data_IF_029373766309
#
_entry.id   IF_029373766309
#
_cell.length_a   1.000
_cell.length_b   1.000
_cell.length_c   1.000
_cell.angle_alpha   90.00
_cell.angle_beta   90.00
_cell.angle_gamma   90.00
#
_symmetry.space_group_name_H-M   'P 1'
#
loop_
_entity.id
_entity.type
_entity.pdbx_description
1 polymer ?
#
# COMPACT_ATOMS: atom_id res chain seq x y z
N UNK A 1 -6.23 -12.30 15.70
CA UNK A 1 -6.74 -10.86 16.12
C UNK A 1 -6.20 -10.37 16.98
N UNK A 2 -5.90 -9.58 16.97
CA UNK A 2 -5.23 -8.82 18.43
C UNK A 2 -6.29 -8.13 19.09
N UNK A 3 -6.32 -8.35 20.45
CA UNK A 3 -6.90 -8.06 21.82
C UNK A 3 -7.95 -7.01 21.84
N UNK A 4 -6.90 -5.66 21.26
CA UNK A 4 -7.39 -4.36 20.84
C UNK A 4 -8.78 -4.08 20.03
N UNK A 5 -9.14 -4.62 19.01
CA UNK A 5 -10.35 -4.49 18.60
C UNK A 5 -11.68 -5.50 18.71
N UNK A 6 -11.99 -5.83 19.71
CA UNK A 6 -13.16 -6.62 19.88
C UNK A 6 -14.18 -5.89 19.50
N UNK A 7 -14.34 -5.00 19.79
CA UNK A 7 -15.82 -4.42 19.45
C UNK A 7 -15.81 -3.90 17.80
N UNK A 8 -15.21 -3.70 17.24
CA UNK A 8 -15.23 -3.25 15.52
C UNK A 8 -15.20 -5.10 14.79
N UNK A 9 -14.73 -6.40 15.67
CA UNK A 9 -14.86 -7.41 14.95
C UNK A 9 -15.89 -8.14 15.70
N UNK A 10 -16.91 -8.36 15.74
CA UNK A 10 -17.94 -9.30 17.00
C UNK A 10 -17.77 -10.81 16.44
N UNK A 11 -17.33 -11.26 14.99
CA UNK A 11 -17.04 -12.37 15.04
C UNK A 11 -15.70 -13.47 15.00
N UNK A 12 -15.51 -13.80 16.55
CA UNK A 12 -14.62 -14.78 16.64
C UNK A 12 -14.46 -16.28 15.45
N UNK A 13 -13.07 -16.00 14.72
CA UNK A 13 -13.16 -17.18 13.77
C UNK A 13 -14.21 -17.25 12.75
N UNK A 14 -14.87 -16.71 12.30
CA UNK A 14 -15.98 -16.62 11.19
C UNK A 14 -15.92 -15.24 10.61
N UNK A 15 -16.78 -15.31 9.53
CA UNK A 15 -16.71 -14.20 9.09
C UNK A 15 -17.98 -13.18 9.33
N UNK A 16 -18.33 -12.04 9.45
CA UNK A 16 -19.10 -10.99 9.92
C UNK A 16 -20.18 -11.08 9.07
N UNK A 17 -21.68 -11.08 8.46
CA UNK A 17 -22.56 -10.92 8.27
C UNK A 17 -23.32 -9.96 8.09
N UNK A 18 -23.65 -8.11 7.84
CA UNK A 18 -24.61 -7.25 8.46
C UNK A 18 -25.69 -7.48 7.99
N UNK A 19 -26.88 -7.68 8.44
CA UNK A 19 -28.19 -7.29 8.23
C UNK A 19 -28.99 -6.09 9.17
N UNK A 20 -30.13 -5.88 8.74
CA UNK A 20 -31.05 -4.69 9.30
C UNK A 20 -30.96 -4.85 10.88
N UNK A 21 -30.39 -4.33 11.17
CA UNK A 21 -30.85 -4.39 13.01
C UNK A 21 -29.88 -5.18 13.55
N UNK A 22 -28.84 -6.13 13.38
CA UNK A 22 -27.78 -6.30 13.82
C UNK A 22 -26.47 -7.03 12.81
N UNK A 23 -26.36 -8.40 13.11
CA UNK A 23 -24.89 -9.03 12.36
C UNK A 23 -25.16 -10.32 12.42
N UNK A 24 -24.76 -11.53 11.66
CA UNK A 24 -24.90 -12.93 12.12
C UNK A 24 -22.91 -13.40 11.02
N UNK A 25 -22.91 -14.08 12.32
CA UNK A 25 -21.09 -14.88 12.05
C UNK A 25 -21.54 -15.91 11.43
N UNK A 26 -20.76 -15.71 10.15
CA UNK A 26 -20.79 -17.40 9.25
C UNK A 26 -19.74 -18.11 9.41
N UNK A 27 -19.91 -19.59 9.67
CA UNK A 27 -18.42 -20.53 9.95
C UNK A 27 -18.27 -20.93 8.73
N UNK A 28 -16.71 -20.81 8.14
CA UNK A 28 -15.94 -21.23 7.44
C UNK A 28 -16.31 -22.98 7.60
N UNK A 29 -15.92 -23.55 6.04
CA UNK A 29 -15.78 -24.81 5.97
C UNK A 29 -15.22 -25.62 7.35
N UNK A 30 -15.60 -26.53 7.59
CA UNK A 30 -15.33 -27.30 8.64
C UNK A 30 -14.83 -26.68 10.31
N UNK A 31 -16.44 -25.88 10.34
CA UNK A 31 -16.34 -25.09 11.50
C UNK A 31 -17.51 -24.74 11.84
N UNK A 32 -18.12 -24.66 13.05
CA UNK A 32 -20.25 -25.05 12.96
C UNK A 32 -20.29 -23.76 13.81
N UNK A 33 -21.39 -23.13 14.46
CA UNK A 33 -21.71 -22.21 15.35
C UNK A 33 -21.12 -22.81 16.23
N UNK A 34 -20.50 -22.05 17.77
CA UNK A 34 -20.28 -22.51 19.21
C UNK A 34 -21.57 -22.27 19.52
N UNK A 35 -22.29 -21.40 19.57
CA UNK A 35 -23.81 -21.45 19.82
C UNK A 35 -23.89 -20.26 20.75
N UNK A 36 -22.88 -19.56 20.61
CA UNK A 36 -22.54 -17.66 20.84
C UNK A 36 -22.97 -16.77 19.63
N UNK A 37 -24.15 -15.71 19.37
CA UNK A 37 -23.42 -14.48 18.71
C UNK A 37 -22.54 -14.16 17.94
N UNK A 38 -21.20 -14.72 18.07
CA UNK A 38 -19.97 -14.00 18.04
C UNK A 38 -19.04 -15.44 18.10
N UNK A 39 -18.96 -16.85 18.02
CA UNK A 39 -18.29 -17.71 17.45
C UNK A 39 -18.09 -18.97 16.96
N UNK A 40 -16.83 -19.53 16.25
CA UNK A 40 -17.13 -20.59 15.46
C UNK A 40 -15.85 -21.39 15.85
N UNK A 41 -16.54 -22.45 16.31
CA UNK A 41 -15.50 -23.75 16.34
C UNK A 41 -15.04 -24.66 15.68
N UNK A 42 -14.45 -25.47 15.16
CA UNK A 42 -13.79 -26.36 14.49
C UNK A 42 -14.77 -27.64 14.55
N UNK A 43 -15.27 -28.28 13.61
CA UNK A 43 -16.16 -29.52 13.72
C UNK A 43 -14.62 -30.80 13.46
N UNK A 44 -14.58 -30.93 15.07
CA UNK A 44 -13.88 -32.21 14.88
C UNK A 44 -13.60 -33.27 14.03
N UNK A 45 -12.81 -34.15 13.56
CA UNK A 45 -13.10 -35.46 13.07
C UNK A 45 -13.29 -36.30 14.72
N UNK A 46 -14.52 -37.66 14.08
CA UNK A 46 -14.16 -38.68 15.30
C UNK A 46 -12.46 -39.08 16.16
N UNK A 47 -11.57 -38.75 14.88
CA UNK A 47 -10.17 -39.01 15.45
C UNK A 47 -9.84 -37.93 15.81
N UNK A 48 -10.27 -36.92 15.91
CA UNK A 48 -9.74 -35.85 16.72
C UNK A 48 -10.34 -35.55 18.31
N UNK A 49 -11.58 -36.34 18.10
CA UNK A 49 -11.92 -36.21 19.32
C UNK A 49 -11.71 -37.19 20.78
N UNK A 50 -11.10 -38.43 20.25
CA UNK A 50 -10.22 -39.13 20.39
C UNK A 50 -8.93 -38.84 21.45
N UNK A 51 -8.64 -37.61 20.88
CA UNK A 51 -7.24 -36.66 21.53
C UNK A 51 -7.99 -35.97 22.15
N UNK A 52 -8.57 -35.21 22.24
CA UNK A 52 -9.45 -34.53 23.23
C UNK A 52 -10.24 -34.91 24.56
N UNK A 53 -10.49 -35.97 24.62
CA UNK A 53 -11.39 -37.08 25.57
C UNK A 53 -10.38 -37.07 26.93
N UNK A 54 -9.25 -37.53 26.95
CA UNK A 54 -7.91 -37.66 27.71
C UNK A 54 -7.78 -36.12 28.58
N UNK A 55 -7.86 -34.89 28.57
CA UNK A 55 -7.66 -34.10 29.47
C UNK A 55 -8.83 -33.41 30.24
N UNK A 56 -9.13 -34.25 31.41
CA UNK A 56 -9.42 -33.65 32.55
C UNK A 56 -8.95 -34.72 34.03
N UNK A 57 -7.96 -34.94 33.82
CA UNK A 57 -7.28 -35.12 35.73
C UNK A 57 -5.85 -35.15 36.19
N UNK A 58 -5.70 -33.87 36.95
CA UNK A 58 -4.26 -34.04 37.61
C UNK A 58 -3.21 -34.04 36.92
N UNK A 59 -2.35 -33.82 36.80
CA UNK A 59 -0.98 -33.58 36.70
C UNK A 59 -0.06 -34.65 36.85
N UNK A 60 0.53 -34.85 36.16
CA UNK A 60 2.68 -35.19 35.78
C UNK A 60 3.03 -34.88 34.81
N UNK A 61 3.95 -34.10 35.01
CA UNK A 61 5.02 -34.09 34.18
C UNK A 61 5.59 -35.01 33.79
N UNK A 62 5.52 -35.30 32.06
CA UNK A 62 6.29 -36.25 31.65
C UNK A 62 7.34 -35.43 31.04
N UNK A 63 8.59 -35.88 32.05
CA UNK A 63 10.07 -35.77 31.32
C UNK A 63 10.41 -36.94 30.46
N UNK A 64 11.02 -36.72 29.37
CA UNK A 64 11.59 -37.11 28.53
C UNK A 64 12.53 -38.31 28.40
N UNK A 65 12.73 -38.39 29.86
CA UNK A 65 13.97 -39.76 30.51
C UNK A 65 13.75 -40.41 31.30
N UNK A 66 12.72 -41.46 30.99
CA UNK A 66 12.01 -42.68 31.98
C UNK A 66 11.38 -43.43 31.36
N UNK A 67 11.70 -43.67 29.96
CA UNK A 67 10.86 -44.87 28.89
C UNK A 67 11.87 -46.28 28.56
N UNK A 68 13.22 -45.64 29.18
CA UNK A 68 14.14 -46.61 28.91
C UNK A 68 14.69 -47.75 30.00
N UNK A 69 14.12 -47.83 30.61
CA UNK A 69 14.89 -48.96 31.87
C UNK A 69 13.81 -49.51 32.45
N UNK A 70 12.81 -50.55 32.01
CA UNK A 70 12.57 -51.35 32.57
C UNK A 70 11.53 -52.66 31.74
N UNK A 71 12.33 -52.64 30.39
CA UNK A 71 11.81 -53.96 29.47
C UNK A 71 13.02 -54.53 29.14
N UNK A 72 13.71 -55.08 30.43
CA UNK A 72 14.96 -55.78 30.81
C UNK A 72 15.57 -56.81 31.19
N UNK A 73 14.19 -57.32 32.25
CA UNK A 73 14.80 -58.11 33.32
C UNK A 73 13.43 -59.53 33.60
N UNK A 74 12.87 -59.77 32.28
CA UNK A 74 12.14 -61.08 31.92
C UNK A 74 12.17 -61.27 30.25
N UNK A 75 13.38 -61.81 29.81
CA UNK A 75 13.67 -62.12 28.60
C UNK A 75 14.97 -63.82 28.60
N UNK A 76 14.85 -63.96 29.52
CA UNK A 76 15.86 -65.12 29.79
C UNK A 76 14.84 -66.54 29.55
N UNK A 77 14.32 -67.07 28.99
CA UNK A 77 13.78 -68.15 28.40
C UNK A 77 12.34 -68.32 27.09
N UNK A 78 13.01 -68.04 26.15
CA UNK A 78 12.93 -68.63 25.01
C UNK A 78 13.36 -67.56 23.62
N UNK A 79 14.02 -68.50 22.44
CA UNK A 79 14.91 -67.79 21.71
C UNK A 79 14.16 -67.84 20.17
N UNK A 80 12.81 -67.47 20.17
CA UNK A 80 11.99 -67.25 19.18
C UNK A 80 10.94 -66.15 19.25
N UNK A 81 10.95 -65.28 19.87
CA UNK A 81 10.02 -64.26 20.24
C UNK A 81 10.65 -62.74 20.09
N UNK A 82 12.15 -62.75 19.98
CA UNK A 82 12.65 -61.17 19.55
C UNK A 82 13.20 -60.89 18.07
N UNK A 83 12.31 -61.93 16.81
CA UNK A 83 12.41 -61.42 15.76
C UNK A 83 11.71 -60.84 15.34
N UNK A 84 10.39 -60.80 16.25
CA UNK A 84 9.16 -60.61 15.55
C UNK A 84 9.18 -59.29 16.15
N UNK A 85 9.30 -58.89 17.01
CA UNK A 85 9.49 -57.20 17.28
C UNK A 85 10.48 -55.75 16.56
N UNK A 86 11.75 -56.42 16.02
CA UNK A 86 12.30 -55.56 15.70
C UNK A 86 11.59 -55.56 13.69
N UNK A 87 11.46 -56.74 13.36
CA UNK A 87 10.60 -56.50 12.03
C UNK A 87 9.53 -56.20 11.68
N UNK A 88 8.63 -56.10 13.04
CA UNK A 88 7.51 -55.11 12.83
C UNK A 88 7.28 -53.21 13.28
N UNK A 89 8.78 -52.89 13.49
CA UNK A 89 9.11 -52.00 14.04
C UNK A 89 9.92 -51.37 12.67
N UNK A 90 10.59 -52.35 12.32
CA UNK A 90 11.26 -51.99 10.60
C UNK A 90 10.08 -51.50 9.78
N UNK A 91 9.06 -52.40 9.45
CA UNK A 91 7.70 -52.23 8.51
C UNK A 91 7.32 -51.35 8.75
N UNK A 92 7.02 -50.33 9.81
CA UNK A 92 6.06 -49.36 10.43
C UNK A 92 7.15 -47.86 10.01
N UNK A 93 8.49 -48.68 9.81
CA UNK A 93 9.18 -47.54 9.60
C UNK A 93 9.71 -47.35 8.08
N UNK A 94 9.54 -48.28 7.93
CA UNK A 94 9.31 -48.42 6.27
C UNK A 94 8.19 -47.47 5.47
N UNK A 95 7.02 -47.74 6.66
CA UNK A 95 5.34 -47.52 6.43
C UNK A 95 5.61 -45.89 6.21
N UNK A 96 5.91 -45.36 7.02
CA UNK A 96 6.35 -44.43 7.35
C UNK A 96 7.05 -43.42 6.69
N UNK A 97 8.83 -43.87 6.08
CA UNK A 97 9.28 -43.32 5.23
C UNK A 97 8.44 -43.41 3.42
N UNK A 98 7.69 -44.21 3.47
CA UNK A 98 7.35 -44.38 1.83
C UNK A 98 5.81 -43.25 1.66
N UNK A 99 4.94 -43.08 3.27
CA UNK A 99 4.47 -41.91 3.67
C UNK A 99 4.66 -40.51 3.47
N UNK A 100 5.74 -40.49 4.29
CA UNK A 100 6.63 -38.90 3.87
C UNK A 100 6.86 -39.05 2.60
N UNK A 101 7.48 -39.81 2.07
CA UNK A 101 7.82 -39.72 0.32
C UNK A 101 6.30 -39.74 -0.19
N UNK A 102 5.23 -40.15 0.03
CA UNK A 102 4.60 -39.74 -0.75
C UNK A 102 3.66 -38.38 -0.76
N UNK A 103 3.79 -38.31 0.73
CA UNK A 103 3.24 -36.35 1.42
C UNK A 103 4.55 -35.63 0.41
N UNK A 104 5.38 -35.70 0.32
CA UNK A 104 6.45 -34.66 -0.29
C UNK A 104 6.20 -34.70 -1.76
N UNK A 105 5.94 -36.09 -2.24
CA UNK A 105 5.74 -36.01 -4.09
C UNK A 105 4.47 -35.10 -4.27
N UNK A 106 3.30 -35.37 -3.15
CA UNK A 106 1.88 -34.46 -3.48
C UNK A 106 2.61 -33.25 -3.37
N UNK A 107 2.83 -32.58 -1.97
CA UNK A 107 3.11 -31.38 -2.47
C UNK A 107 4.34 -30.52 -3.53
N UNK A 108 5.10 -31.32 -3.58
CA UNK A 108 5.73 -31.07 -5.15
C UNK A 108 4.95 -30.91 -5.96
N UNK A 109 3.73 -31.77 -6.45
CA UNK A 109 3.16 -31.49 -7.24
C UNK A 109 2.13 -30.49 -7.39
N UNK A 110 1.16 -30.12 -6.17
CA UNK A 110 0.81 -29.04 -5.66
C UNK A 110 1.94 -27.65 -6.50
N UNK A 111 2.69 -27.62 -5.79
CA UNK A 111 3.68 -26.24 -5.84
C UNK A 111 3.56 -26.01 -7.53
N UNK A 112 4.18 -27.05 -7.88
CA UNK A 112 4.81 -27.08 -9.10
C UNK A 112 3.07 -26.64 -10.29
N UNK A 113 1.89 -26.76 -9.51
CA UNK A 113 0.58 -26.66 -10.30
C UNK A 113 0.56 -25.10 -10.49
N UNK A 114 0.74 -24.24 -8.71
CA UNK A 114 0.69 -23.48 -8.48
C UNK A 114 1.48 -22.36 -9.29
N UNK A 115 3.03 -23.23 -9.34
CA UNK A 115 4.01 -22.15 -10.06
C UNK A 115 3.36 -21.94 -11.92
N UNK A 116 2.75 -23.11 -12.42
CA UNK A 116 2.01 -22.94 -13.70
C UNK A 116 1.03 -21.89 -14.13
N UNK A 117 0.02 -22.14 -12.61
CA UNK A 117 -0.96 -21.38 -12.64
C UNK A 117 -0.60 -19.79 -12.35
N UNK A 118 -0.10 -19.93 -11.75
CA UNK A 118 0.72 -18.24 -11.40
C UNK A 118 1.44 -17.53 -12.27
N UNK A 119 1.34 -17.95 -13.69
CA UNK A 119 2.05 -17.55 -14.97
C UNK A 119 3.78 -17.65 -14.88
N UNK A 120 4.19 -18.64 -13.98
CA UNK A 120 5.59 -18.89 -13.61
C UNK A 120 6.26 -19.31 -15.07
N UNK A 121 5.85 -20.13 -15.74
CA UNK A 121 6.60 -20.08 -17.29
C UNK A 121 6.74 -19.06 -17.70
N UNK A 122 5.28 -18.27 -18.54
CA UNK A 122 5.65 -17.04 -18.41
C UNK A 122 6.59 -15.78 -18.43
N UNK A 123 6.63 -15.90 -16.91
CA UNK A 123 7.56 -15.14 -16.15
C UNK A 123 9.33 -15.33 -16.77
N UNK A 124 9.24 -16.55 -16.23
CA UNK A 124 10.61 -17.29 -17.03
C UNK A 124 11.15 -16.82 -18.16
N UNK A 125 10.14 -17.03 -19.08
CA UNK A 125 10.37 -16.80 -20.80
C UNK A 125 10.95 -15.25 -20.45
N UNK A 126 9.68 -14.17 -19.98
CA UNK A 126 9.94 -13.03 -20.12
C UNK A 126 11.66 -12.45 -19.58
N UNK A 127 11.91 -12.98 -17.98
CA UNK A 127 12.82 -12.69 -17.63
C UNK A 127 14.06 -13.25 -18.59
N UNK A 128 14.37 -14.41 -19.18
CA UNK A 128 15.60 -14.75 -19.79
C UNK A 128 15.53 -14.20 -21.21
N UNK A 129 14.31 -13.49 -21.39
CA UNK A 129 14.32 -12.88 -22.95
C UNK A 129 14.93 -11.40 -22.60
N UNK A 130 14.60 -10.66 -21.78
CA UNK A 130 15.52 -9.33 -20.94
C UNK A 130 16.49 -9.37 -19.85
N UNK A 131 16.94 -10.59 -19.49
CA UNK A 131 18.09 -10.54 -18.64
C UNK A 131 18.46 -10.21 -17.49
N UNK A 132 16.87 -10.19 -16.92
CA UNK A 132 17.06 -9.35 -15.53
C UNK A 132 17.75 -10.56 -14.38
N UNK A 133 18.86 -9.96 -14.26
CA UNK A 133 19.72 -10.82 -13.50
C UNK A 133 19.74 -10.18 -12.20
N UNK A 134 18.87 -9.61 -11.78
CA UNK A 134 18.72 -8.47 -10.22
C UNK A 134 17.24 -9.08 -9.50
N UNK A 135 16.13 -9.70 -10.71
CA UNK A 135 14.91 -10.42 -10.18
C UNK A 135 15.02 -11.69 -9.47
N UNK A 136 14.38 -12.12 -9.03
CA UNK A 136 14.40 -13.77 -7.93
C UNK A 136 13.33 -14.23 -7.86
N UNK A 137 13.24 -15.40 -8.01
CA UNK A 137 12.24 -16.33 -7.85
C UNK A 137 12.28 -17.18 -6.50
N UNK A 138 11.66 -16.90 -5.37
CA UNK A 138 12.01 -17.22 -3.69
C UNK A 138 10.84 -18.12 -4.06
N UNK A 139 11.13 -19.38 -3.02
CA UNK A 139 10.49 -20.40 -3.06
C UNK A 139 9.94 -20.16 -1.13
N UNK A 140 8.61 -20.46 -1.44
CA UNK A 140 7.25 -20.07 -0.18
C UNK A 140 8.83 -20.56 1.25
N UNK A 141 9.35 -21.46 1.38
CA UNK A 141 10.05 -21.78 2.26
C UNK A 141 11.07 -20.59 2.76
N UNK A 142 11.66 -20.08 1.87
CA UNK A 142 12.64 -18.74 1.89
C UNK A 142 11.73 -17.84 2.16
N UNK A 143 10.40 -17.15 1.59
CA UNK A 143 9.76 -16.56 2.70
C UNK A 143 9.41 -16.38 3.75
N UNK A 144 8.53 -17.98 3.89
CA UNK A 144 8.25 -18.12 5.28
C UNK A 144 9.86 -18.17 6.50
N UNK A 145 10.80 -18.29 6.10
CA UNK A 145 11.86 -18.00 7.26
C UNK A 145 12.15 -16.69 7.25
N UNK A 146 12.17 -15.90 6.18
CA UNK A 146 12.34 -14.18 5.81
C UNK A 146 11.05 -13.63 6.73
N UNK A 147 10.05 -14.25 6.64
CA UNK A 147 8.87 -13.58 7.63
C UNK A 147 8.96 -14.26 9.07
N UNK A 148 9.79 -14.95 9.43
CA UNK A 148 9.36 -16.00 10.54
C UNK A 148 7.70 -15.99 10.66
N UNK A 149 7.78 -17.08 9.78
CA UNK A 149 6.20 -18.15 9.42
C UNK A 149 5.06 -16.68 9.41
N UNK A 150 5.43 -15.77 8.78
CA UNK A 150 4.15 -14.74 8.65
C UNK A 150 3.63 -14.20 9.99
N UNK A 151 5.01 -13.71 10.98
CA UNK A 151 4.81 -13.18 12.26
C UNK A 151 4.12 -11.74 12.12
N UNK A 152 3.41 -12.10 13.06
CA UNK A 152 2.25 -10.44 13.27
C UNK A 152 3.46 -9.26 13.40
N UNK A 153 4.59 -9.40 14.37
CA UNK A 153 5.01 -8.54 14.62
C UNK A 153 5.98 -7.97 13.59
N UNK A 154 6.12 -8.58 12.25
CA UNK A 154 6.40 -8.30 11.18
C UNK A 154 5.82 -7.36 10.20
N UNK A 155 4.62 -7.43 10.38
CA UNK A 155 3.33 -6.37 9.75
C UNK A 155 4.16 -5.19 9.67
N UNK A 156 4.09 -4.65 8.60
CA UNK A 156 4.44 -3.46 8.35
C UNK A 156 3.19 -2.41 7.60
N UNK A 157 1.92 -3.45 6.85
CA UNK A 157 1.06 -2.89 6.41
C UNK A 157 0.29 -4.18 6.42
N UNK A 158 -1.79 -3.39 6.39
CA UNK A 158 -2.52 -4.43 5.55
C UNK A 158 -3.52 -3.18 5.60
N UNK A 159 -3.70 -3.74 3.77
CA UNK A 159 -5.16 -2.87 2.81
C UNK A 159 -5.87 -3.40 1.65
N UNK A 160 -6.26 -3.16 1.10
CA UNK A 160 -6.92 -3.49 -0.04
C UNK A 160 -6.33 -4.21 -1.06
N UNK A 161 -5.18 -4.48 -1.02
CA UNK A 161 -4.60 -5.36 -2.02
C UNK A 161 -3.67 -6.11 -1.30
N UNK A 162 -3.74 -6.35 0.47
CA UNK A 162 -3.60 -7.38 0.71
C UNK A 162 -2.22 -7.59 2.36
N UNK A 163 -1.61 -8.07 2.45
CA UNK A 163 -0.78 -8.00 3.91
C UNK A 163 0.53 -7.89 3.58
N UNK A 164 1.26 -6.46 3.70
CA UNK A 164 2.93 -7.03 3.71
C UNK A 164 3.62 -6.81 4.87
N UNK A 165 4.63 -7.53 5.11
CA UNK A 165 5.47 -8.07 5.79
C UNK A 165 6.78 -7.57 5.80
N UNK A 166 7.67 -6.88 6.63
CA UNK A 166 8.89 -7.01 6.83
C UNK A 166 9.68 -8.55 6.56
N UNK A 167 10.69 -8.41 5.88
CA UNK A 167 11.60 -9.90 5.60
C UNK A 167 12.81 -9.91 5.88
N UNK A 168 13.55 -10.48 6.10
CA UNK A 168 15.22 -10.92 6.24
C UNK A 168 15.49 -11.67 5.08
N UNK A 169 15.86 -11.66 4.05
CA UNK A 169 16.33 -12.46 3.17
C UNK A 169 17.84 -13.55 4.06
N UNK A 170 18.10 -14.56 2.82
CA UNK A 170 19.22 -15.46 3.71
C UNK A 170 20.55 -15.04 3.59
N UNK A 171 20.70 -13.91 2.92
CA UNK A 171 21.97 -12.93 2.95
C UNK A 171 22.05 -11.67 3.64
N UNK A 172 21.06 -11.36 4.58
CA UNK A 172 20.49 -10.90 5.74
C UNK A 172 20.11 -9.10 4.83
N UNK A 173 19.36 -9.39 3.93
CA UNK A 173 18.67 -8.31 2.98
C UNK A 173 17.77 -8.15 3.22
N UNK A 174 17.11 -6.93 4.06
CA UNK A 174 15.94 -6.46 4.31
C UNK A 174 15.39 -6.30 2.95
N UNK A 175 13.86 -7.05 2.98
CA UNK A 175 12.92 -6.68 2.10
C UNK A 175 11.47 -6.43 2.23
N UNK A 176 10.46 -5.97 1.61
CA UNK A 176 9.10 -6.34 1.97
C UNK A 176 8.26 -6.64 1.15
N UNK A 177 7.60 -7.58 1.90
CA UNK A 177 6.71 -9.22 1.24
C UNK A 177 5.40 -8.97 1.05
N UNK A 178 4.74 -8.53 0.25
CA UNK A 178 3.48 -8.45 -0.11
C UNK A 178 2.64 -10.00 -0.59
N UNK A 179 1.76 -9.90 0.43
CA UNK A 179 0.84 -11.21 0.23
C UNK A 179 -0.29 -10.31 -0.38
N UNK A 180 -0.76 -11.25 -1.36
CA UNK A 180 -2.32 -10.54 -1.71
C UNK A 180 -3.65 -11.41 -1.06
N UNK A 181 -4.54 -10.96 -0.44
CA UNK A 181 -5.59 -11.34 -0.22
C UNK A 181 -6.70 -12.17 -1.19
N UNK A 182 -6.82 -13.36 -1.25
CA UNK A 182 -7.31 -13.86 -1.83
C UNK A 182 -8.54 -13.53 -1.96
N UNK A 183 -9.35 -13.39 -2.88
CA UNK A 183 -10.65 -12.69 -3.81
C UNK A 183 -11.11 -13.28 -5.00
N UNK A 184 -10.92 -13.06 -6.03
CA UNK A 184 -11.04 -13.72 -7.23
C UNK A 184 -9.70 -13.80 -8.06
N UNK A 185 -10.27 -14.42 -9.55
CA UNK A 185 -9.69 -14.49 -10.04
C UNK A 185 -8.55 -13.23 -10.90
N UNK A 186 -9.17 -12.42 -10.55
CA UNK A 186 -9.12 -11.01 -11.12
C UNK A 186 -7.93 -10.45 -10.09
N UNK A 187 -7.07 -11.08 -8.96
CA UNK A 187 -6.75 -10.42 -8.45
C UNK A 187 -5.33 -11.21 -8.41
N UNK A 188 -5.44 -12.63 -9.71
CA UNK A 188 -3.88 -12.62 -10.26
C UNK A 188 -3.44 -12.13 -11.43
N UNK A 189 -4.22 -11.76 -12.02
CA UNK A 189 -4.40 -10.59 -12.95
C UNK A 189 -3.56 -9.03 -12.75
N UNK A 190 -3.84 -9.13 -11.64
CA UNK A 190 -3.29 -7.51 -10.93
C UNK A 190 -1.46 -8.00 -10.77
N UNK A 191 -1.32 -9.34 -10.22
CA UNK A 191 -0.07 -9.22 -9.66
C UNK A 191 0.71 -9.83 -11.18
N UNK A 192 0.24 -10.65 -12.15
CA UNK A 192 1.36 -10.19 -13.30
C UNK A 192 1.84 -9.07 -14.00
N UNK A 193 -0.03 -7.98 -14.23
CA UNK A 193 0.16 -6.99 -14.55
C UNK A 193 1.14 -6.17 -13.65
N UNK A 194 1.61 -6.38 -12.93
CA UNK A 194 2.30 -5.46 -11.35
C UNK A 194 3.87 -5.97 -11.68
N UNK A 195 3.98 -7.18 -11.95
CA UNK A 195 5.33 -7.63 -12.37
C UNK A 195 5.29 -7.15 -13.82
N UNK A 196 4.67 -6.82 -14.82
CA UNK A 196 4.98 -7.05 -16.14
C UNK A 196 5.02 -4.93 -16.20
N UNK A 197 4.39 -4.09 -15.18
CA UNK A 197 4.43 -3.00 -15.12
C UNK A 197 6.08 -2.78 -14.58
N UNK A 198 6.25 -3.17 -12.83
CA UNK A 198 7.29 -3.21 -12.32
C UNK A 198 8.83 -3.53 -13.46
N UNK A 199 8.63 -4.48 -14.12
CA UNK A 199 9.79 -4.59 -14.65
C UNK A 199 10.49 -4.07 -16.21
N UNK A 200 9.50 -3.11 -16.70
CA UNK A 200 9.74 -1.74 -17.20
C UNK A 200 10.54 -0.57 -16.58
N UNK A 201 10.52 -0.59 -14.89
CA UNK A 201 10.24 0.77 -14.64
C UNK A 201 11.64 0.75 -13.90
N UNK A 202 12.63 1.78 -13.97
CA UNK A 202 14.18 1.74 -13.45
C UNK A 202 14.10 3.11 -12.90
N UNK A 203 14.13 3.65 -11.58
CA UNK A 203 13.78 4.96 -11.04
C UNK A 203 14.00 4.88 -9.75
N UNK A 204 14.98 5.95 -9.27
CA UNK A 204 15.49 5.83 -7.92
C UNK A 204 14.47 6.30 -6.53
N UNK A 205 12.95 7.07 -7.37
CA UNK A 205 11.68 7.60 -6.73
C UNK A 205 10.94 6.54 -6.61
N UNK A 206 11.20 5.26 -6.95
CA UNK A 206 10.11 4.22 -7.21
C UNK A 206 10.74 3.11 -6.37
N UNK A 207 9.62 2.63 -6.07
CA UNK A 207 10.04 1.06 -5.31
C UNK A 207 10.37 0.17 -6.39
N UNK A 208 11.80 -0.89 -6.10
CA UNK A 208 11.85 -1.38 -6.48
C UNK A 208 11.43 -2.86 -6.14
N UNK A 209 10.88 -3.86 -7.23
CA UNK A 209 10.58 -4.87 -7.33
C UNK A 209 11.78 -5.53 -7.46
N UNK A 210 12.33 -6.64 -6.23
CA UNK A 210 12.80 -7.78 -6.40
C UNK A 210 13.29 -8.78 -6.72
N UNK A 211 11.66 -9.72 -6.51
CA UNK A 211 11.26 -10.80 -6.79
C UNK A 211 9.93 -11.15 -6.26
N UNK A 212 9.72 -12.43 -6.47
CA UNK A 212 8.20 -12.80 -6.10
C UNK A 212 8.54 -14.36 -6.09
N UNK A 213 7.09 -15.24 -5.45
CA UNK A 213 7.00 -16.19 -4.99
C UNK A 213 5.76 -17.06 -5.89
N UNK A 214 5.82 -17.76 -6.38
CA UNK A 214 4.57 -18.57 -7.54
C UNK A 214 4.49 -19.63 -7.25
N UNK A 215 5.13 -20.12 -5.96
CA UNK A 215 4.89 -21.65 -5.25
C UNK A 215 3.62 -21.92 -4.86
N UNK A 216 3.01 -21.23 -4.64
CA UNK A 216 1.85 -20.70 -3.41
C UNK A 216 0.50 -20.38 -3.92
N UNK A 217 -0.71 -20.75 -3.49
CA UNK A 217 -1.52 -20.32 -3.91
C UNK A 217 -2.47 -19.21 -4.06
N UNK A 218 -2.31 -18.08 -3.67
CA UNK A 218 -1.79 -16.93 -3.93
C UNK A 218 -0.22 -16.27 -3.96
N UNK A 219 0.11 -15.58 -5.15
CA UNK A 219 1.38 -15.04 -4.93
C UNK A 219 2.23 -13.73 -4.55
N UNK A 220 3.37 -13.83 -4.18
CA UNK A 220 4.00 -12.93 -3.61
C UNK A 220 4.77 -12.10 -3.87
N UNK A 221 4.85 -10.59 -4.05
CA UNK A 221 5.66 -9.74 -4.32
C UNK A 221 6.62 -9.52 -3.21
N UNK A 222 8.06 -8.99 -4.18
CA UNK A 222 9.12 -8.86 -2.69
C UNK A 222 9.68 -7.73 -3.42
N UNK A 223 9.63 -6.83 -2.57
CA UNK A 223 10.55 -4.83 -2.93
C UNK A 223 11.26 -4.95 -1.75
N UNK A 224 12.27 -4.20 -2.51
CA UNK A 224 13.02 -3.26 -1.34
C UNK A 224 12.01 -2.66 -0.08
N UNK A 225 12.89 -2.61 0.92
CA UNK A 225 12.57 -2.49 2.25
C UNK A 225 13.01 -0.45 2.20
N UNK A 226 11.98 -0.10 2.43
CA UNK A 226 11.97 1.28 2.89
C UNK A 226 11.54 1.71 3.89
N UNK A 227 12.15 2.14 5.16
CA UNK A 227 12.23 2.53 6.61
C UNK A 227 11.07 3.39 7.42
N UNK A 228 11.05 4.75 6.87
CA UNK A 228 10.57 5.21 7.09
C UNK A 228 8.74 5.51 7.41
N UNK A 229 8.36 4.18 6.68
CA UNK A 229 6.97 4.04 6.44
C UNK A 229 6.20 4.84 4.84
N UNK A 230 5.05 5.19 5.26
CA UNK A 230 4.46 6.07 4.42
C UNK A 230 4.44 7.50 4.70
N UNK A 231 4.37 8.76 3.87
CA UNK A 231 4.24 9.85 3.84
C UNK A 231 2.92 10.17 4.30
N UNK A 232 1.98 9.23 4.20
CA UNK A 232 0.68 9.75 5.24
C UNK A 232 0.89 9.31 6.75
N UNK A 233 1.45 8.17 6.93
CA UNK A 233 2.19 7.80 8.54
C UNK A 233 2.91 9.67 9.13
N UNK A 234 4.16 9.49 8.39
CA UNK A 234 5.04 10.77 8.54
C UNK A 234 4.06 12.18 8.65
N UNK A 235 2.78 12.52 7.73
CA UNK A 235 2.06 13.68 7.96
C UNK A 235 1.36 13.68 8.79
N UNK A 236 0.72 12.80 9.78
CA UNK A 236 -0.89 12.98 10.19
C UNK A 236 -0.60 11.61 11.82
N UNK A 237 0.72 11.10 11.42
CA UNK A 237 0.82 10.15 12.82
C UNK A 237 0.97 10.95 14.20
N UNK A 238 0.30 10.82 15.76
CA UNK A 238 0.36 11.73 16.55
C UNK A 238 1.62 11.36 17.17
N UNK A 239 2.34 10.45 16.68
CA UNK A 239 3.65 10.15 17.57
C UNK A 239 4.64 11.13 16.94
N UNK A 240 4.56 12.30 15.85
CA UNK A 240 5.42 12.45 15.12
C UNK A 240 5.23 14.49 15.10
N UNK A 241 5.04 14.71 16.58
CA UNK A 241 5.19 15.90 16.70
C UNK A 241 6.17 17.17 16.42
N UNK A 242 7.21 16.45 15.24
CA UNK A 242 8.80 17.55 15.08
C UNK A 242 7.81 18.50 13.79
N UNK A 243 8.08 19.55 13.79
CA UNK A 243 8.06 20.13 12.89
C UNK A 243 8.72 19.72 11.70
N UNK A 244 8.14 19.54 10.64
CA UNK A 244 8.39 19.51 9.11
C UNK A 244 8.29 20.64 8.04
N UNK A 245 9.65 21.44 7.29
CA UNK A 245 10.16 22.13 7.27
C UNK A 245 9.67 22.25 5.54
N UNK A 246 9.42 22.85 5.23
CA UNK A 246 8.93 23.20 3.95
C UNK A 246 9.58 22.61 2.60
N UNK A 247 10.86 23.12 3.23
CA UNK A 247 11.94 22.31 2.02
C UNK A 247 11.84 20.96 1.76
N UNK A 248 11.57 20.17 2.99
CA UNK A 248 11.62 18.64 3.09
C UNK A 248 10.15 18.37 2.60
N UNK A 249 8.89 19.07 2.57
CA UNK A 249 7.78 19.08 2.16
C UNK A 249 7.91 19.11 0.80
N UNK A 250 8.32 20.24 -0.32
CA UNK A 250 9.16 20.50 -1.65
C UNK A 250 9.75 19.32 -1.81
N UNK A 251 10.83 18.77 -1.32
CA UNK A 251 12.07 17.63 -1.44
C UNK A 251 11.25 16.41 -1.83
N UNK A 252 10.30 16.19 -0.77
CA UNK A 252 9.11 14.76 -1.56
C UNK A 252 8.14 15.10 -2.35
N UNK A 253 7.76 16.34 -2.57
CA UNK A 253 6.53 16.62 -3.34
C UNK A 253 7.41 16.22 -4.57
N UNK A 254 8.46 17.22 -4.78
CA UNK A 254 9.17 17.10 -6.42
C UNK A 254 9.61 15.97 -6.62
N UNK A 255 10.19 14.86 -5.56
CA UNK A 255 10.74 13.62 -5.92
C UNK A 255 9.70 12.71 -6.63
N UNK A 256 8.15 12.71 -5.83
CA UNK A 256 7.34 11.96 -6.03
C UNK A 256 6.44 12.16 -7.76
N UNK A 257 6.95 13.64 -7.92
CA UNK A 257 6.30 14.08 -8.89
C UNK A 257 7.16 13.66 -9.98
N UNK A 258 8.56 13.52 -10.35
CA UNK A 258 9.33 13.50 -11.00
C UNK A 258 9.53 11.73 -11.41
N UNK A 259 8.97 10.79 -10.42
CA UNK A 259 8.40 9.19 -10.64
C UNK A 259 7.31 9.47 -11.48
N UNK A 260 6.54 10.28 -11.14
CA UNK A 260 5.13 10.37 -11.56
C UNK A 260 5.39 10.68 -13.29
N UNK A 261 6.07 11.53 -13.31
CA UNK A 261 6.48 11.88 -14.50
C UNK A 261 7.14 10.97 -15.52
N UNK A 262 8.25 10.31 -15.15
CA UNK A 262 8.87 9.03 -15.70
C UNK A 262 7.57 8.03 -15.91
N UNK A 263 7.09 7.97 -15.54
CA UNK A 263 6.22 6.50 -15.50
C UNK A 263 5.15 6.86 -16.95
N UNK A 264 4.22 8.22 -16.86
CA UNK A 264 3.90 9.01 -17.56
C UNK A 264 4.63 8.93 -19.24
N UNK A 265 5.66 9.47 -19.00
CA UNK A 265 6.44 10.23 -20.07
C UNK A 265 7.69 9.65 -20.53
N UNK A 266 8.40 8.66 -20.35
CA UNK A 266 9.63 7.69 -20.07
C UNK A 266 9.46 6.46 -20.15
N UNK A 267 8.23 5.80 -20.42
CA UNK A 267 8.49 4.39 -20.26
C UNK A 267 7.56 4.03 -21.56
N UNK A 268 8.70 3.03 -22.33
CA UNK A 268 7.88 2.45 -23.53
C UNK A 268 6.27 2.65 -23.53
N UNK A 269 5.70 2.54 -22.91
CA UNK A 269 4.09 2.65 -23.09
C UNK A 269 3.78 3.06 -22.22
N UNK A 270 3.13 4.67 -21.75
CA UNK A 270 2.45 5.38 -20.44
C UNK A 270 2.07 4.90 -19.78
N UNK A 271 2.60 4.50 -18.80
CA UNK A 271 2.04 3.72 -17.60
C UNK A 271 1.23 4.68 -16.53
N UNK A 272 -0.05 4.40 -16.30
CA UNK A 272 -1.32 5.03 -15.48
C UNK A 272 -1.06 4.52 -13.93
N UNK A 273 -0.73 5.28 -12.74
CA UNK A 273 -0.41 4.95 -11.86
C UNK A 273 -1.89 3.94 -11.27
N UNK A 274 -3.02 5.10 -11.22
CA UNK A 274 -4.19 5.03 -11.23
C UNK A 274 -4.75 4.93 -9.36
N UNK A 275 -3.66 5.16 -8.81
CA UNK A 275 -4.11 5.03 -7.01
C UNK A 275 -2.98 5.93 -6.25
N UNK A 276 -2.73 6.83 -6.76
CA UNK A 276 -1.77 8.31 -5.87
C UNK A 276 -2.31 8.58 -4.93
N UNK A 277 -1.87 7.86 -4.01
CA UNK A 277 -2.09 8.63 -2.42
C UNK A 277 -0.94 9.13 -1.59
N UNK A 278 -0.91 9.72 -0.47
CA UNK A 278 0.08 9.38 0.78
C UNK A 278 0.88 8.25 1.54
N UNK A 279 -0.41 7.56 1.16
CA UNK A 279 -0.60 6.23 1.35
C UNK A 279 0.84 4.83 0.41
N UNK A 280 0.63 5.95 -0.92
CA UNK A 280 1.67 4.80 -1.26
C UNK A 280 2.81 5.67 -2.03
N UNK A 281 3.23 6.56 -1.11
CA UNK A 281 4.65 7.13 -1.09
C UNK A 281 5.52 6.85 0.11
N UNK A 282 6.29 6.11 -0.34
CA UNK A 282 7.55 5.81 1.28
C UNK A 282 8.31 6.63 1.13
N UNK A 283 8.79 6.45 2.38
CA UNK A 283 10.49 7.34 2.86
C UNK A 283 11.26 6.39 2.98
N UNK A 284 12.27 6.81 2.49
CA UNK A 284 13.57 6.15 2.97
C UNK A 284 14.44 6.90 3.96
N UNK A 285 15.66 6.16 4.83
CA UNK A 285 16.05 7.13 5.60
C UNK A 285 16.96 8.63 5.69
N UNK A 286 16.94 8.80 4.13
CA UNK A 286 17.01 10.18 4.57
C UNK A 286 15.93 10.84 3.65
N UNK A 287 14.57 10.72 4.46
CA UNK A 287 13.07 11.28 3.76
C UNK A 287 12.91 11.34 2.26
N UNK A 288 14.04 10.46 1.60
CA UNK A 288 13.05 10.21 -0.05
C UNK A 288 12.25 9.74 -0.37
N UNK A 289 11.38 10.23 -1.50
CA UNK A 289 10.11 9.57 -1.57
C UNK A 289 10.44 8.47 -2.80
N UNK A 290 9.88 7.40 -2.58
CA UNK A 290 9.34 6.41 -3.74
C UNK A 290 7.84 6.13 -3.49
N UNK A 291 8.00 6.24 -4.93
CA UNK A 291 6.07 5.64 -5.01
C UNK A 291 6.04 4.42 -5.23
N UNK A 292 5.13 3.49 -4.48
CA UNK A 292 5.07 2.56 -4.23
C UNK A 292 3.36 2.07 -4.80
N UNK A 293 3.06 0.55 -4.44
CA UNK A 293 1.96 -0.17 -4.75
C UNK A 293 1.54 0.33 -6.36
N UNK A 294 1.62 -0.74 -7.20
CA UNK A 294 1.50 -0.65 -8.66
C UNK A 294 0.20 -1.60 -9.03
N UNK A 295 -0.11 -2.04 -8.18
CA UNK A 295 -1.59 -3.14 -8.14
C UNK A 295 -2.68 -2.61 -8.99
N UNK A 296 -2.72 -1.15 -9.01
CA UNK A 296 -4.18 -0.51 -9.59
C UNK A 296 -3.24 -0.06 -10.97
N UNK A 297 -1.96 -0.20 -11.35
CA UNK A 297 -1.54 0.74 -12.46
C UNK A 297 -1.95 -0.38 -13.96
N UNK A 298 -1.59 0.50 -15.03
CA UNK A 298 -2.55 0.28 -16.03
C UNK A 298 -1.68 0.74 -17.17
N UNK A 299 -1.25 -0.02 -18.35
CA UNK A 299 -0.71 0.33 -19.88
C UNK A 299 -1.63 1.02 -20.43
N UNK A 300 -1.71 2.31 -21.20
CA UNK A 300 -2.05 2.63 -22.04
C UNK A 300 -2.13 2.33 -23.32
N UNK A 301 -3.21 2.02 -23.83
CA UNK A 301 -3.58 1.46 -25.18
C UNK A 301 -2.63 2.30 -26.06
N UNK A 302 -2.32 1.17 -26.93
CA UNK A 302 -1.74 2.16 -28.54
C UNK A 302 -2.66 2.51 -28.97
N UNK A 303 -3.88 1.81 -29.28
CA UNK A 303 -4.70 2.52 -29.99
C UNK A 303 -5.37 3.53 -29.42
N UNK A 304 -5.88 4.77 -30.53
CA UNK A 304 -6.60 5.81 -30.20
C UNK A 304 -7.74 5.81 -29.29
N UNK A 305 -8.33 4.81 -29.82
CA UNK A 305 -10.34 4.16 -29.43
C UNK A 305 -10.36 3.56 -28.23
N UNK A 306 -9.50 2.71 -27.81
CA UNK A 306 -9.59 1.89 -27.32
C UNK A 306 -9.13 2.86 -25.55
N UNK A 307 -9.59 2.72 -24.23
CA UNK A 307 -10.32 3.12 -23.13
C UNK A 307 -9.68 2.56 -22.16
N UNK A 308 -9.51 3.07 -21.07
CA UNK A 308 -8.71 2.11 -19.59
C UNK A 308 -10.30 2.25 -18.81
N UNK A 309 -10.94 1.34 -18.29
CA UNK A 309 -11.82 1.52 -17.51
C UNK A 309 -11.21 1.59 -16.01
N UNK A 310 -11.76 2.69 -15.31
CA UNK A 310 -11.55 3.11 -13.98
C UNK A 310 -12.55 1.83 -12.96
N UNK A 311 -11.91 0.97 -12.57
CA UNK A 311 -12.53 0.18 -12.11
C UNK A 311 -12.08 0.35 -10.56
N UNK A 312 -10.81 1.12 -10.00
CA UNK A 312 -10.81 1.25 -8.45
C UNK A 312 -9.81 2.08 -8.15
N UNK A 313 -10.13 3.09 -7.09
CA UNK A 313 -9.61 4.46 -6.32
C UNK A 313 -10.12 4.49 -5.09
N UNK A 314 -9.09 5.46 -4.45
CA UNK A 314 -9.78 5.98 -2.83
C UNK A 314 -10.02 7.34 -2.43
N UNK A 315 -11.43 6.90 -2.04
CA UNK A 315 -11.81 7.99 -1.59
C UNK A 315 -11.05 9.51 -1.08
N UNK A 316 -11.22 10.65 -1.77
CA UNK A 316 -10.54 11.85 -1.20
C UNK A 316 -9.36 12.06 -2.42
N UNK A 317 -8.59 11.23 -3.14
CA UNK A 317 -8.23 11.14 -4.32
C UNK A 317 -8.75 10.98 -5.91
N UNK A 318 -9.84 10.98 -5.48
CA UNK A 318 -10.71 10.43 -7.03
C UNK A 318 -10.40 12.18 -7.52
N UNK A 319 -10.61 11.63 -9.19
CA UNK A 319 -10.81 12.35 -10.10
C UNK A 319 -11.97 12.81 -10.36
N UNK A 320 -12.98 13.62 -10.01
CA UNK A 320 -14.20 13.81 -10.36
C UNK A 320 -14.64 13.52 -11.78
N UNK A 321 -13.58 13.57 -12.79
CA UNK A 321 -14.48 13.50 -14.11
C UNK A 321 -13.81 12.24 -14.55
N UNK A 322 -12.71 11.30 -13.99
CA UNK A 322 -12.77 9.96 -14.50
C UNK A 322 -13.73 9.01 -13.73
N UNK A 323 -14.12 9.56 -12.51
CA UNK A 323 -15.24 8.68 -11.46
C UNK A 323 -16.80 8.74 -12.61
N UNK A 324 -16.74 10.14 -13.32
CA UNK A 324 -18.21 10.42 -14.31
C UNK A 324 -17.74 9.38 -15.34
N UNK A 325 -16.80 9.92 -15.74
CA UNK A 325 -16.76 9.21 -17.63
C UNK A 325 -16.28 7.53 -17.81
N UNK A 326 -16.26 7.11 -15.98
CA UNK A 326 -14.89 5.67 -15.67
C UNK A 326 -13.82 5.61 -16.78
N UNK A 327 -13.41 6.42 -17.07
CA UNK A 327 -11.92 6.30 -18.08
C UNK A 327 -11.17 7.03 -17.23
N UNK A 328 -10.14 5.82 -17.15
CA UNK A 328 -9.19 6.29 -16.24
C UNK A 328 -7.89 6.75 -17.15
N UNK A 329 -7.12 8.44 -16.93
CA UNK A 329 -5.99 8.57 -17.64
C UNK A 329 -4.95 9.37 -16.71
N UNK A 330 -4.10 9.72 -17.63
CA UNK A 330 -3.00 10.50 -16.94
C UNK A 330 -2.86 11.46 -16.50
N UNK A 331 -3.87 12.37 -16.38
CA UNK A 331 -5.06 12.97 -15.51
C UNK A 331 -5.65 12.97 -14.45
N UNK A 332 -5.84 11.69 -14.23
CA UNK A 332 -6.45 11.33 -13.04
C UNK A 332 -5.28 11.43 -11.99
N UNK A 333 -4.65 10.55 -12.25
CA UNK A 333 -2.98 10.83 -11.45
C UNK A 333 -2.43 12.42 -10.88
N UNK A 334 -2.61 12.88 -11.78
CA UNK A 334 -2.46 14.49 -11.64
C UNK A 334 -3.43 14.98 -10.36
N UNK A 335 -4.22 14.82 -10.52
CA UNK A 335 -5.39 15.50 -9.55
C UNK A 335 -5.29 14.59 -8.46
N UNK A 336 -5.08 12.87 -8.54
CA UNK A 336 -5.25 12.67 -6.80
C UNK A 336 -3.77 13.00 -6.91
N UNK A 337 -2.43 13.17 -7.43
CA UNK A 337 -1.37 13.73 -6.51
C UNK A 337 -1.70 15.45 -6.34
N UNK A 338 -2.39 16.04 -6.88
CA UNK A 338 -2.79 17.46 -6.36
C UNK A 338 -3.77 17.29 -4.79
N UNK A 339 -4.26 16.17 -3.81
CA UNK A 339 -4.41 15.92 -3.21
C UNK A 339 -3.29 16.22 -2.26
N UNK A 340 -2.41 15.23 -2.49
CA UNK A 340 -1.10 14.82 -2.18
C UNK A 340 -0.46 16.06 -1.55
N UNK A 341 -0.38 16.71 -2.68
CA UNK A 341 0.16 18.07 -2.45
C UNK A 341 -0.29 18.87 -1.68
N UNK A 342 -2.26 19.08 -1.08
CA UNK A 342 -2.63 19.59 -0.04
C UNK A 342 -2.20 18.84 1.27
N UNK A 343 -1.83 17.79 1.62
CA UNK A 343 -1.44 16.75 2.70
C UNK A 343 -0.26 17.73 3.03
N UNK A 344 0.66 17.76 1.92
CA UNK A 344 1.96 18.26 2.65
C UNK A 344 1.76 19.85 2.48
N UNK A 345 0.67 20.42 1.81
CA UNK A 345 0.60 22.14 2.62
C UNK A 345 -0.33 22.32 3.71
N UNK A 346 -1.24 21.39 4.06
CA UNK A 346 -1.86 21.76 5.08
C UNK A 346 -1.61 20.96 6.70
N UNK A 347 -0.87 19.41 6.35
CA UNK A 347 -1.36 18.05 7.28
C UNK A 347 -2.37 17.76 7.64
N UNK A 348 -3.34 18.04 7.08
CA UNK A 348 -4.75 17.43 6.95
C UNK A 348 -4.76 16.41 5.75
N UNK A 349 -5.60 15.27 6.57
CA UNK A 349 -5.75 14.10 5.75
C UNK A 349 -7.02 14.66 5.07
N UNK A 350 -6.68 13.78 3.89
CA UNK A 350 -7.69 13.83 2.20
C UNK A 350 -9.17 13.62 3.15
N UNK A 351 -9.33 12.97 3.28
CA UNK A 351 -11.42 12.94 3.82
C UNK A 351 -10.83 13.76 5.82
N UNK A 352 -10.89 14.70 6.41
CA UNK A 352 -11.10 15.23 7.41
C UNK A 352 -12.24 15.51 7.94
N UNK A 353 -12.13 15.07 9.23
CA UNK A 353 -13.35 16.08 10.54
C UNK A 353 -13.41 17.05 10.82
N UNK A 354 -14.33 18.27 10.54
CA UNK A 354 -13.87 19.60 10.59
C UNK A 354 -14.88 20.22 12.00
N UNK A 355 -14.15 21.01 12.37
CA UNK A 355 -14.59 21.75 13.67
C UNK A 355 -16.13 21.76 13.70
N UNK A 356 -17.37 21.59 12.95
CA UNK A 356 -18.33 21.39 13.19
C UNK A 356 -19.06 19.16 12.57
N UNK A 357 -17.87 18.42 13.35
CA UNK A 357 -17.96 17.15 13.00
C UNK A 357 -18.40 16.60 11.93
N UNK A 358 -18.10 17.63 10.74
CA UNK A 358 -18.67 17.12 9.71
C UNK A 358 -17.05 16.68 8.50
N UNK A 359 -18.02 15.43 7.81
CA UNK A 359 -16.44 14.81 6.93
C UNK A 359 -16.52 15.87 5.38
N UNK A 360 -15.64 15.92 5.58
CA UNK A 360 -14.93 16.83 3.98
C UNK A 360 -13.86 16.36 3.22
N UNK A 361 -14.05 16.62 2.07
CA UNK A 361 -12.72 16.90 1.02
C UNK A 361 -11.73 17.89 1.68
N UNK A 362 -10.79 17.40 1.38
CA UNK A 362 -9.42 17.91 1.26
C UNK A 362 -9.52 19.10 0.15
N UNK A 363 -9.82 18.87 -0.75
CA UNK A 363 -9.78 19.03 -2.02
C UNK A 363 -10.79 20.85 -2.54
N UNK A 364 -11.99 20.52 -2.35
CA UNK A 364 -13.60 20.71 -1.81
C UNK A 364 -13.19 22.22 -0.69
N UNK A 365 -12.32 21.69 0.25
CA UNK A 365 -12.04 22.51 1.31
C UNK A 365 -11.71 23.73 0.91
N UNK A 366 -10.30 23.36 0.62
CA UNK A 366 -9.05 24.21 -0.11
C UNK A 366 -9.49 25.22 -1.36
N UNK A 367 -10.21 24.43 -2.24
CA UNK A 367 -11.07 25.34 -3.51
C UNK A 367 -11.70 26.13 -3.00
N UNK A 368 -12.46 26.56 -1.78
CA UNK A 368 -13.22 27.37 -1.62
C UNK A 368 -12.61 28.51 -0.70
N UNK A 369 -11.57 27.81 0.54
CA UNK A 369 -10.89 28.75 0.94
C UNK A 369 -10.05 29.54 -0.17
N UNK A 370 -9.56 28.97 -1.20
CA UNK A 370 -8.26 29.90 -2.18
C UNK A 370 -9.08 30.79 -2.85
N UNK A 371 -10.52 30.45 -3.24
CA UNK A 371 -11.23 31.80 -3.91
C UNK A 371 -11.48 32.43 -2.96
N UNK A 372 -11.85 32.50 -1.53
CA UNK A 372 -12.05 33.68 -0.74
C UNK A 372 -10.52 34.19 -0.52
N UNK A 373 -9.35 34.31 -0.78
CA UNK A 373 -8.34 34.53 -0.75
C UNK A 373 -7.96 34.30 0.94
N UNK A 374 -8.29 33.25 1.68
CA UNK A 374 -8.21 33.18 3.07
C UNK A 374 -7.12 31.86 2.93
N UNK A 375 -6.10 31.82 1.94
CA UNK A 375 -5.09 30.58 1.82
C UNK A 375 -4.48 30.33 3.06
N UNK A 376 -3.66 31.32 4.13
CA UNK A 376 -3.38 31.18 5.25
C UNK A 376 -4.06 30.27 6.45
N UNK A 377 -5.40 30.64 6.00
CA UNK A 377 -6.62 29.51 7.20
C UNK A 377 -6.46 28.39 7.27
N UNK A 378 -5.83 27.73 5.84
CA UNK A 378 -5.78 26.28 5.69
C UNK A 378 -4.57 25.60 5.54
N UNK A 379 -3.66 26.62 5.03
CA UNK A 379 -1.82 26.08 5.51
C UNK A 379 -1.48 25.56 6.83
N UNK A 380 -0.73 24.59 6.91
CA UNK A 380 0.23 24.46 7.87
C UNK A 380 0.85 25.32 9.21
N UNK A 381 0.56 25.35 10.47
CA UNK A 381 1.17 26.71 10.68
C UNK A 381 2.64 26.50 11.05
N UNK A 382 3.33 24.94 10.95
CA UNK A 382 4.97 24.68 10.64
C UNK A 382 5.46 25.53 9.79
N UNK A 383 5.03 25.50 8.77
CA UNK A 383 5.45 25.94 7.22
C UNK A 383 5.03 27.78 6.94
N UNK A 384 3.93 28.60 7.58
CA UNK A 384 3.67 29.57 8.07
C UNK A 384 4.50 30.57 8.65
N UNK A 385 5.17 31.53 8.38
CA UNK A 385 5.63 32.51 9.04
C UNK A 385 5.13 33.83 9.62
N UNK A 386 5.40 35.11 9.37
CA UNK A 386 4.61 36.19 9.47
C UNK A 386 3.63 36.37 8.41
N UNK A 387 4.47 36.10 7.58
CA UNK A 387 3.05 36.07 6.03
C UNK A 387 3.59 34.79 4.93
N UNK A 388 2.45 34.53 4.15
CA UNK A 388 2.76 33.35 3.30
C UNK A 388 3.56 33.80 2.18
N UNK A 389 4.36 32.92 1.96
CA UNK A 389 5.98 33.15 1.39
C UNK A 389 5.50 32.84 -0.03
N UNK A 390 6.17 33.67 -1.47
CA UNK A 390 5.29 33.67 -2.82
C UNK A 390 5.89 32.07 -3.02
N UNK A 391 6.82 31.28 -2.83
CA UNK A 391 6.62 29.85 -2.58
C UNK A 391 5.25 29.35 -2.43
N UNK A 392 4.51 29.57 -1.01
CA UNK A 392 3.38 28.67 -0.78
C UNK A 392 2.38 29.41 -1.72
N UNK A 393 2.61 30.38 -2.19
CA UNK A 393 1.76 31.30 -3.09
C UNK A 393 1.55 30.61 -4.50
N UNK A 394 2.46 30.50 -5.13
CA UNK A 394 2.78 29.58 -6.47
C UNK A 394 2.56 28.15 -6.04
N UNK A 395 2.67 27.54 -5.23
CA UNK A 395 2.33 26.03 -4.89
C UNK A 395 0.62 25.87 -4.79
N UNK A 396 0.09 26.67 -3.99
CA UNK A 396 -1.07 27.20 -3.93
C UNK A 396 -1.74 27.23 -5.55
N UNK A 397 -1.72 28.12 -6.00
CA UNK A 397 -1.71 27.81 -7.38
C UNK A 397 -1.41 26.88 -8.50
N UNK A 398 -0.19 26.12 -8.39
CA UNK A 398 0.01 24.75 -9.12
C UNK A 398 -0.93 23.98 -8.60
N UNK A 399 -1.46 23.70 -7.43
CA UNK A 399 -2.82 22.60 -6.52
C UNK A 399 -3.73 22.98 -7.00
N UNK A 400 -4.17 24.16 -7.22
CA UNK A 400 -5.38 25.05 -7.85
C UNK A 400 -5.70 24.26 -9.24
N UNK A 401 -4.42 24.31 -10.05
CA UNK A 401 -4.37 23.96 -11.36
C UNK A 401 -4.22 22.24 -11.93
N UNK A 402 -3.82 21.18 -10.71
CA UNK A 402 -3.85 20.13 -11.03
C UNK A 402 -5.37 19.78 -10.04
N UNK A 403 -5.99 20.28 -9.70
CA UNK A 403 -7.40 19.54 -9.11
C UNK A 403 -8.53 20.47 -10.03
N UNK A 404 -8.14 21.20 -10.88
CA UNK A 404 -9.41 21.69 -11.95
C UNK A 404 -10.11 20.35 -12.63
N UNK A 405 -11.44 20.60 -12.54
CA UNK A 405 -12.65 19.63 -12.55
C UNK A 405 -12.20 18.96 -14.19
N UNK A 406 -11.24 19.56 -15.12
CA UNK A 406 -11.85 19.22 -16.29
C UNK A 406 -10.31 18.42 -16.62
N UNK A 407 -10.31 17.32 -16.73
CA UNK A 407 -8.96 17.43 -17.05
C UNK A 407 -7.70 17.20 -18.18
N UNK A 408 -8.10 18.13 -19.43
CA UNK A 408 -7.75 18.57 -20.63
C UNK A 408 -7.42 19.90 -19.35
N UNK A 409 -7.62 20.85 -18.74
CA UNK A 409 -6.94 21.84 -18.40
C UNK A 409 -6.12 21.63 -17.13
N UNK A 410 -5.96 20.68 -16.60
CA UNK A 410 -4.68 19.96 -15.71
C UNK A 410 -3.39 20.46 -16.52
N UNK A 411 -1.86 20.24 -15.74
CA UNK A 411 -1.13 20.38 -16.10
C UNK A 411 -0.70 19.20 -16.54
N UNK A 412 0.19 18.63 -16.99
CA UNK A 412 0.92 17.11 -17.10
C UNK A 412 1.65 16.78 -16.16
N UNK A 413 2.40 15.63 -15.65
CA UNK A 413 2.89 15.18 -14.39
C UNK A 413 4.50 15.96 -14.64
N UNK A 414 4.98 16.43 -16.29
CA UNK A 414 6.40 16.67 -16.35
C UNK A 414 6.16 17.92 -15.98
N UNK A 415 4.75 18.90 -16.67
CA UNK A 415 5.03 20.51 -15.91
C UNK A 415 4.88 20.96 -14.48
N UNK A 416 4.06 19.83 -13.85
CA UNK A 416 4.21 19.69 -12.03
C UNK A 416 5.51 19.29 -11.60
N UNK A 417 6.22 18.34 -12.09
CA UNK A 417 7.65 18.29 -11.26
C UNK A 417 8.20 19.49 -11.75
N UNK A 418 8.80 19.93 -13.01
CA UNK A 418 9.21 21.02 -13.13
C UNK A 418 8.82 22.22 -12.50
N UNK A 419 7.63 22.55 -12.58
CA UNK A 419 6.97 23.82 -11.48
C UNK A 419 8.16 23.16 -10.15
N UNK A 420 7.78 22.38 -9.35
CA UNK A 420 7.96 22.14 -8.10
C UNK A 420 9.46 22.12 -8.09
N UNK A 421 10.30 21.40 -9.02
CA UNK A 421 11.51 22.16 -9.28
C UNK A 421 12.56 23.07 -8.95
N UNK A 422 11.61 24.45 -9.76
CA UNK A 422 11.22 25.86 -9.76
C UNK A 422 11.48 26.23 -7.99
N UNK A 423 10.13 25.58 -7.80
CA UNK A 423 9.83 26.38 -5.97
C UNK A 423 10.98 25.63 -5.43
N UNK A 424 11.45 24.59 -5.14
CA UNK A 424 12.07 24.33 -4.73
C UNK A 424 13.66 25.14 -4.66
N UNK A 425 14.41 24.99 -5.67
CA UNK A 425 15.28 26.23 -6.08
C UNK A 425 15.26 28.00 -5.81
N UNK A 426 14.09 28.39 -5.82
CA UNK A 426 13.75 29.72 -5.16
C UNK A 426 13.78 29.37 -3.35
N UNK A 427 12.91 28.56 -2.73
CA UNK A 427 12.74 27.89 -1.58
C UNK A 427 14.28 28.09 -1.10
N UNK A 428 15.16 26.94 -1.70
CA UNK A 428 16.76 26.90 -1.24
C UNK A 428 17.37 28.62 -1.35
N UNK A 429 17.22 29.08 -2.09
CA UNK A 429 17.94 31.06 -2.03
C UNK A 429 17.67 31.55 -1.14
N UNK A 430 15.97 31.26 -0.71
CA UNK A 430 16.05 31.96 0.32
C UNK A 430 16.68 31.92 1.79
N UNK A 431 16.82 30.25 1.77
CA UNK A 431 17.23 29.71 3.39
C UNK A 431 18.71 30.23 3.50
N UNK A 432 19.70 30.76 1.76
CA UNK A 432 20.80 30.47 1.99
C UNK A 432 21.60 32.17 1.63
N UNK A 433 20.49 33.03 1.97
CA UNK A 433 20.94 34.52 2.33
C UNK A 433 20.46 34.88 3.55
N UNK A 434 21.69 35.32 4.22
CA UNK A 434 21.59 35.95 5.19
C UNK A 434 21.17 37.02 5.36
N UNK A 435 19.70 37.54 5.82
CA UNK A 435 19.08 38.92 6.23
C UNK A 435 20.04 40.00 6.65
N UNK A 436 20.18 40.84 5.04
CA UNK A 436 21.19 42.24 5.61
C UNK A 436 20.32 42.83 6.38
N UNK A 437 20.97 42.87 7.72
CA UNK A 437 20.12 43.96 8.93
C UNK A 437 19.42 44.91 8.54
N UNK A 438 18.55 45.20 8.92
CA UNK A 438 17.72 46.24 8.80
C UNK A 438 18.67 47.57 9.17
N UNK A 439 19.12 48.46 8.28
CA UNK A 439 19.33 49.48 8.22
C UNK A 439 18.48 50.33 8.22
N UNK A 440 17.83 50.93 9.44
CA UNK A 440 16.95 52.75 8.68
C UNK A 440 17.94 53.25 8.57
N UNK A 441 17.52 54.26 7.18
CA UNK A 441 18.09 55.89 7.16
C UNK A 441 16.59 56.52 6.66
N UNK A 442 16.87 57.65 7.11
CA UNK A 442 15.53 58.70 7.24
C UNK A 442 14.94 59.05 6.19
N UNK A 443 13.55 59.50 5.95
CA UNK A 443 13.19 60.16 5.36
C UNK A 443 13.73 61.12 4.18
N UNK A 444 13.40 60.84 2.96
CA UNK A 444 13.74 61.98 1.98
C UNK A 444 12.39 61.55 0.51
N UNK A 445 11.32 62.64 0.48
CA UNK A 445 10.33 62.81 -0.15
C UNK A 445 11.12 63.17 -1.33
N UNK A 446 10.72 62.52 -2.45
CA UNK A 446 10.69 62.30 -3.93
C UNK A 446 9.35 61.87 -4.82
N UNK A 447 8.63 62.64 -5.41
CA UNK A 447 7.34 62.52 -5.80
C UNK A 447 7.71 61.74 -7.44
N UNK A 448 7.04 60.94 -7.89
CA UNK A 448 7.32 61.00 -9.24
C UNK A 448 5.97 60.15 -9.83
N UNK A 449 4.89 60.86 -9.81
CA UNK A 449 3.55 59.99 -10.68
C UNK A 449 3.97 59.04 -12.07
N UNK A 450 3.91 57.87 -12.25
CA UNK A 450 2.99 57.43 -14.01
C UNK A 450 2.50 56.47 -13.70
N UNK A 451 1.74 56.72 -14.77
CA UNK A 451 -0.13 55.70 -15.39
C UNK A 451 0.41 54.08 -14.68
N UNK A 452 -1.27 54.31 -14.51
CA UNK A 452 -2.22 52.69 -14.38
C UNK A 452 -2.45 52.47 -15.77
N UNK A 453 -2.14 51.27 -16.52
CA UNK A 453 -2.89 50.56 -17.34
C UNK A 453 -3.54 49.80 -17.16
N UNK A 454 -5.14 49.92 -17.05
CA UNK A 454 -6.25 49.05 -17.02
C UNK A 454 -6.27 47.80 -18.06
N UNK A 455 -6.02 46.81 -17.29
CA UNK A 455 -5.87 45.49 -18.43
C UNK A 455 -7.53 44.65 -18.27
N UNK A 456 -8.55 45.34 -18.69
CA UNK A 456 -9.70 44.56 -18.28
C UNK A 456 -9.64 42.89 -18.82
N UNK A 457 -9.91 42.89 -17.84
CA UNK A 457 -10.25 40.66 -17.96
C UNK A 457 -11.80 40.70 -17.78
N UNK A 458 -12.33 40.70 -18.81
CA UNK A 458 -13.89 40.48 -18.95
C UNK A 458 -14.83 39.01 -18.18
N UNK A 459 -15.19 39.99 -17.05
CA UNK A 459 -16.08 38.61 -16.36
C UNK A 459 -16.83 37.94 -16.74
N UNK A 460 -16.95 36.37 -17.57
CA UNK A 460 -17.52 35.62 -17.33
C UNK A 460 -18.55 35.33 -15.98
N UNK A 461 -20.12 35.49 -16.23
CA UNK A 461 -20.91 35.52 -15.74
C UNK A 461 -21.22 33.91 -15.09
N UNK A 462 -20.59 32.98 -13.93
CA UNK A 462 -20.98 31.90 -13.60
C UNK A 462 -22.26 31.64 -12.69
N UNK A 463 -23.55 32.45 -13.34
CA UNK A 463 -24.45 32.76 -12.64
C UNK A 463 -25.42 31.93 -13.39
N UNK A 464 -25.13 31.13 -14.77
CA UNK A 464 -26.37 30.87 -15.18
C UNK A 464 -26.01 28.93 -15.67
N UNK A 465 -25.67 28.46 -14.77
CA UNK A 465 -25.42 26.59 -14.63
C UNK A 465 -26.19 26.46 -13.32
N UNK A 466 -27.10 26.89 -12.94
CA UNK A 466 -27.59 25.85 -11.79
C UNK A 466 -29.12 25.67 -12.08
N UNK A 467 -29.21 26.16 -13.10
CA UNK A 467 -31.18 25.66 -13.48
C UNK A 467 -31.45 24.58 -14.65
N UNK A 468 -30.32 23.87 -14.70
CA UNK A 468 -30.96 22.52 -15.94
C UNK A 468 -30.21 21.13 -15.22
N UNK A 469 -30.42 20.55 -14.03
CA UNK A 469 -30.19 19.82 -13.15
C UNK A 469 -31.94 18.93 -12.74
N UNK A 470 -33.00 20.10 -13.11
CA UNK A 470 -34.20 19.51 -12.21
C UNK A 470 -35.42 18.89 -13.37
N UNK A 471 -34.66 18.78 -14.41
CA UNK A 471 -35.65 18.55 -15.87
C UNK A 471 -35.34 17.40 -16.65
N UNK A 472 -34.72 16.27 -15.42
CA UNK A 472 -34.93 14.60 -15.76
C UNK A 472 -35.34 13.93 -14.69
N UNK A 473 -36.27 14.06 -14.68
CA UNK A 473 -36.98 13.17 -13.21
C UNK A 473 -38.54 13.04 -13.90
#
# INVERSE_FOLDING_TARGET
QNSKYTELYPCRNGVCRNIPGGYVCKCGIGKKSDGKNSGCRPVLTQAEQVVIGKQHTRGYTLSLSKVHLHAFDELKHHNHSAGLSVSSVVVIALACLLAMKFQRRKHRKEKDEYFKQNGGLKLYDEMRSRQVDTFHILTEKEVKKATENYSNDRVLGCGGHGMVYRGTLGDGKEVAIKKSKVINDDCREEFVNEIIILSQINHRNIVRLLGCCLEVDVPMLVYEFVSNGTLFEFLHSNDHKSIIPLDLRLKIATQSAEALAYIHSSTSRTILHGDVKSLNILLDNEYNAKVADFGASALKPIDKDDFIMFIQGTLGYLDPESFVSHHLTDRSDVYSFGVVLLELLTRKKAIFIDNLNEQKALSHAFIMTFHQKKLRDILDDDIIEDEVTVVLEKLAELVMHCLNPRGDERPTMKEVAERLQMLRRIQMQQVTTPNPMRTQYPDGESSMSIASDEMKYQSTNTAKLVLDVDRAR
#
